data_IF_773310047364
#
_entry.id   IF_773310047364
#
_cell.length_a   1.000
_cell.length_b   1.000
_cell.length_c   1.000
_cell.angle_alpha   90.00
_cell.angle_beta   90.00
_cell.angle_gamma   90.00
#
_symmetry.space_group_name_H-M   'P 1'
#
loop_
_entity.id
_entity.type
_entity.pdbx_description
1 polymer ?
#
# COMPACT_ATOMS: atom_id res chain seq x y z
N UNK A 1 3.39 -6.00 29.61
CA UNK A 1 3.56 -5.99 28.07
C UNK A 1 4.67 -4.94 27.90
N UNK A 2 5.95 -4.67 28.04
CA UNK A 2 6.35 -3.43 27.06
C UNK A 2 7.76 -4.45 26.58
N UNK A 3 7.79 -4.88 25.71
CA UNK A 3 8.15 -5.60 24.57
C UNK A 3 9.53 -4.41 23.42
N UNK A 4 8.79 -3.30 23.35
CA UNK A 4 8.86 -2.24 22.53
C UNK A 4 9.11 -1.32 22.97
N UNK A 5 10.55 -0.45 23.19
CA UNK A 5 10.29 1.00 23.52
C UNK A 5 9.31 1.78 22.61
N UNK A 6 8.80 2.73 23.27
CA UNK A 6 7.77 3.79 22.73
C UNK A 6 6.80 2.50 21.96
N UNK A 7 6.74 3.62 20.23
CA UNK A 7 5.96 2.83 19.74
C UNK A 7 6.71 1.81 18.31
N UNK A 8 7.60 1.40 18.81
CA UNK A 8 8.79 0.51 18.02
C UNK A 8 8.03 -0.47 17.31
N UNK A 9 7.56 -0.79 17.78
CA UNK A 9 6.20 -1.96 17.23
C UNK A 9 5.71 -1.74 15.78
N UNK A 10 5.36 -0.30 16.17
CA UNK A 10 4.07 0.40 14.65
C UNK A 10 5.58 0.56 13.58
N UNK A 11 6.98 1.05 14.14
CA UNK A 11 7.73 0.73 13.07
C UNK A 11 8.07 -0.10 12.49
N UNK A 12 8.55 -1.55 13.45
CA UNK A 12 9.06 -2.19 13.24
C UNK A 12 8.50 -3.79 12.69
N UNK A 13 7.49 -4.02 13.69
CA UNK A 13 6.91 -5.14 13.45
C UNK A 13 5.54 -5.15 12.95
N UNK A 14 4.80 -3.98 13.03
CA UNK A 14 3.24 -3.74 12.51
C UNK A 14 3.13 -3.91 10.93
N UNK A 15 3.17 -4.93 10.84
CA UNK A 15 2.71 -5.09 9.17
C UNK A 15 1.90 -3.99 8.51
N UNK A 16 0.58 -3.67 9.11
CA UNK A 16 -0.81 -2.75 9.07
C UNK A 16 -0.05 -1.50 9.03
N UNK A 17 1.01 -1.37 9.98
CA UNK A 17 1.63 0.26 9.96
C UNK A 17 2.45 0.89 9.07
N UNK A 18 3.11 -0.25 8.66
CA UNK A 18 4.12 -0.70 7.09
C UNK A 18 3.62 0.04 6.21
N UNK A 19 2.69 -0.93 5.84
CA UNK A 19 1.78 -0.83 4.47
C UNK A 19 0.97 0.10 4.52
N UNK A 20 0.31 1.36 5.77
CA UNK A 20 -0.19 2.54 5.61
C UNK A 20 1.00 3.56 5.67
N UNK A 21 1.85 2.87 6.02
CA UNK A 21 3.31 3.89 6.12
C UNK A 21 3.75 4.18 4.51
N UNK A 22 4.06 3.39 3.81
CA UNK A 22 3.94 3.33 2.20
C UNK A 22 2.89 3.81 1.87
N UNK A 23 1.34 3.07 1.72
CA UNK A 23 0.04 3.89 1.18
C UNK A 23 0.51 5.58 1.52
N UNK A 24 1.31 6.60 2.45
CA UNK A 24 1.22 7.58 2.75
C UNK A 24 1.99 8.16 2.08
N UNK A 25 3.23 7.71 1.46
CA UNK A 25 3.96 8.15 0.34
C UNK A 25 3.00 9.16 -0.84
N UNK A 26 2.06 8.53 -0.83
CA UNK A 26 1.17 8.97 -2.12
C UNK A 26 -0.19 10.13 -1.34
N UNK A 27 -0.01 10.07 0.05
CA UNK A 27 -0.79 11.25 0.91
C UNK A 27 -0.56 12.80 0.80
N UNK A 28 -1.66 13.49 0.65
CA UNK A 28 -1.72 14.63 -0.31
C UNK A 28 -1.38 15.79 1.38
N UNK A 29 -1.33 15.19 2.56
CA UNK A 29 -1.53 16.11 3.43
C UNK A 29 -0.27 15.71 4.51
N UNK A 30 0.84 16.38 5.21
CA UNK A 30 1.70 15.89 5.22
C UNK A 30 2.14 16.63 7.18
N UNK A 31 2.83 16.32 8.10
CA UNK A 31 3.77 16.91 8.70
C UNK A 31 4.95 17.02 8.89
N UNK A 32 5.39 18.46 9.05
CA UNK A 32 6.58 18.85 9.30
C UNK A 32 6.88 20.26 10.01
N UNK A 33 8.88 20.51 9.56
CA UNK A 33 8.88 21.39 10.54
C UNK A 33 8.75 23.00 9.61
N UNK A 34 8.09 23.93 9.96
CA UNK A 34 8.51 24.94 9.47
C UNK A 34 9.68 25.43 8.65
N UNK A 35 10.13 25.44 9.53
CA UNK A 35 12.01 25.77 9.13
C UNK A 35 13.36 24.55 10.04
N UNK A 36 13.50 24.18 8.27
CA UNK A 36 14.91 23.12 8.92
C UNK A 36 16.19 23.71 10.15
N UNK A 37 15.83 24.88 10.06
CA UNK A 37 17.08 25.87 10.68
C UNK A 37 16.42 25.89 12.19
N UNK A 38 15.30 26.55 12.22
CA UNK A 38 15.08 26.57 13.69
C UNK A 38 15.40 25.26 14.61
N UNK A 39 14.34 23.63 13.71
CA UNK A 39 14.91 22.64 13.78
C UNK A 39 16.67 22.57 14.43
N UNK A 40 17.55 22.81 13.60
CA UNK A 40 18.76 22.60 13.63
C UNK A 40 19.41 23.51 15.33
N UNK A 41 18.82 24.93 15.22
CA UNK A 41 19.90 25.54 16.36
C UNK A 41 18.61 24.74 17.57
N UNK A 42 17.71 23.98 17.79
CA UNK A 42 16.70 23.39 18.96
C UNK A 42 17.53 22.94 19.52
N UNK A 43 18.05 22.85 21.03
CA UNK A 43 18.42 22.05 21.66
C UNK A 43 17.73 21.28 22.40
N UNK A 44 16.83 21.54 22.87
CA UNK A 44 16.15 20.55 23.48
C UNK A 44 15.07 19.33 22.87
N UNK A 45 14.82 19.42 21.45
CA UNK A 45 14.28 18.63 20.47
C UNK A 45 13.30 18.00 21.01
N UNK A 46 12.23 18.14 22.02
CA UNK A 46 10.67 17.79 22.81
C UNK A 46 10.04 17.12 22.03
N UNK A 47 10.38 18.01 20.25
CA UNK A 47 9.29 16.97 19.28
C UNK A 47 9.21 15.27 19.35
N UNK A 48 10.83 15.38 19.46
CA UNK A 48 11.14 13.74 19.51
C UNK A 48 11.42 13.46 21.10
N UNK A 49 11.99 13.73 22.10
CA UNK A 49 12.24 13.28 23.10
C UNK A 49 10.89 13.28 24.23
N UNK A 50 9.85 14.25 24.13
CA UNK A 50 8.78 14.40 25.01
C UNK A 50 9.19 15.36 25.73
N UNK A 51 8.14 16.28 26.55
CA UNK A 51 8.68 17.04 27.53
C UNK A 51 7.27 17.20 28.68
N UNK A 52 6.75 17.84 29.42
CA UNK A 52 5.72 18.02 30.33
C UNK A 52 4.68 18.09 29.42
N UNK A 53 4.34 18.56 28.15
CA UNK A 53 3.37 18.99 27.46
C UNK A 53 3.07 17.82 26.47
N UNK A 54 3.99 16.92 26.34
CA UNK A 54 3.49 15.87 25.33
C UNK A 54 4.66 14.63 25.24
N UNK A 55 4.02 13.54 24.96
CA UNK A 55 5.09 12.54 24.41
C UNK A 55 6.03 12.76 23.47
N UNK A 56 7.51 12.49 23.10
CA UNK A 56 8.29 12.51 21.83
C UNK A 56 7.71 11.75 20.91
N UNK A 57 7.70 11.97 19.48
CA UNK A 57 7.44 10.84 18.47
C UNK A 57 7.58 9.37 18.73
N UNK A 58 6.60 9.04 18.67
CA UNK A 58 6.59 7.28 19.11
C UNK A 58 6.89 6.54 17.93
N UNK A 59 7.40 6.96 16.85
CA UNK A 59 8.00 6.19 15.56
C UNK A 59 9.25 6.78 15.44
N UNK A 60 10.13 7.20 16.03
CA UNK A 60 11.89 8.09 16.31
C UNK A 60 11.97 8.78 14.83
N UNK A 61 10.64 9.62 14.64
CA UNK A 61 10.60 10.47 13.43
C UNK A 61 11.05 12.07 13.92
N UNK A 62 12.58 12.39 13.17
CA UNK A 62 12.98 13.97 13.76
C UNK A 62 12.33 14.97 12.49
N UNK A 63 11.02 15.88 13.11
CA UNK A 63 10.96 17.11 12.22
C UNK A 63 12.11 17.44 11.19
N UNK A 64 13.57 17.81 11.99
CA UNK A 64 14.42 18.46 11.42
C UNK A 64 15.13 17.86 10.28
N UNK A 65 14.43 16.44 10.13
CA UNK A 65 15.85 15.34 9.07
C UNK A 65 14.28 14.59 8.20
N UNK A 66 13.05 14.78 8.65
CA UNK A 66 11.97 13.87 8.52
C UNK A 66 11.69 14.42 6.62
N UNK A 67 11.48 13.85 5.69
CA UNK A 67 11.09 14.01 4.47
C UNK A 67 10.02 13.43 4.16
N UNK A 68 10.10 11.97 4.11
CA UNK A 68 8.91 11.16 3.90
C UNK A 68 7.72 10.87 4.56
N UNK A 69 6.48 10.64 4.54
CA UNK A 69 5.51 10.27 5.51
C UNK A 69 5.38 8.84 5.92
N UNK A 70 6.39 7.94 5.74
CA UNK A 70 6.19 6.36 5.18
C UNK A 70 6.36 6.12 7.49
N UNK A 71 6.96 6.97 8.47
CA UNK A 71 7.24 6.71 9.09
C UNK A 71 6.24 7.44 10.36
N UNK A 72 5.45 8.05 9.85
CA UNK A 72 4.57 9.17 10.30
C UNK A 72 3.00 8.49 10.39
N UNK A 73 2.80 8.22 11.60
CA UNK A 73 1.46 8.05 12.20
C UNK A 73 0.43 8.82 12.41
N UNK A 74 0.99 10.27 12.00
CA UNK A 74 0.19 11.75 12.42
C UNK A 74 -0.80 11.81 13.62
N UNK A 75 0.04 11.04 14.83
CA UNK A 75 -0.38 11.34 16.08
C UNK A 75 -0.18 13.04 17.02
N UNK A 76 0.15 13.51 16.27
CA UNK A 76 0.19 14.89 16.06
C UNK A 76 1.15 15.61 17.76
N UNK A 77 1.73 14.76 18.20
CA UNK A 77 2.51 14.69 19.66
C UNK A 77 3.39 15.58 19.11
N UNK A 78 3.95 15.64 18.40
CA UNK A 78 5.45 16.91 18.30
C UNK A 78 4.62 18.39 17.95
N UNK A 79 3.16 18.48 17.94
CA UNK A 79 2.71 19.49 17.74
C UNK A 79 2.54 20.45 18.95
N UNK A 80 2.14 18.87 20.10
CA UNK A 80 2.09 19.24 21.43
C UNK A 80 3.35 19.76 22.12
N UNK A 81 4.47 18.92 21.85
CA UNK A 81 5.95 19.07 22.58
C UNK A 81 6.59 19.86 21.88
N UNK A 82 6.34 20.36 20.62
CA UNK A 82 7.25 21.88 19.96
C UNK A 82 7.38 23.02 20.81
N UNK A 83 7.97 23.43 21.66
CA UNK A 83 8.40 24.83 22.39
C UNK A 83 8.60 25.63 21.29
N UNK A 84 9.32 25.68 20.44
CA UNK A 84 9.60 26.36 19.22
C UNK A 84 8.27 26.31 18.26
N UNK A 85 6.96 26.29 18.05
CA UNK A 85 5.99 26.38 17.17
C UNK A 85 6.39 26.41 16.16
N UNK A 86 7.36 25.17 15.81
CA UNK A 86 7.82 25.21 14.36
C UNK A 86 7.01 23.82 13.97
N UNK A 87 5.92 23.15 13.97
CA UNK A 87 5.34 22.06 13.48
C UNK A 87 4.51 22.97 12.25
N UNK A 88 3.90 22.26 11.05
CA UNK A 88 3.05 22.86 10.39
C UNK A 88 2.43 21.13 9.68
N UNK A 89 1.39 21.37 9.45
CA UNK A 89 0.08 20.63 8.39
C UNK A 89 0.26 21.31 7.24
N UNK A 90 0.82 20.51 5.89
CA UNK A 90 0.97 21.22 4.82
C UNK A 90 -0.08 20.26 3.58
N UNK A 91 -1.07 21.01 2.95
CA UNK A 91 -1.30 20.18 1.49
C UNK A 91 -0.11 20.21 0.86
N UNK A 92 0.26 18.92 -0.01
CA UNK A 92 0.98 18.74 -1.36
C UNK A 92 0.67 18.04 -1.83
N UNK A 93 0.99 17.78 -3.51
CA UNK A 93 0.92 17.10 -4.38
C UNK A 93 0.80 15.62 -3.83
N UNK A 94 0.08 14.75 -4.05
CA UNK A 94 -0.21 13.65 -4.34
C UNK A 94 1.21 12.67 -5.09
N UNK A 95 1.48 12.14 -3.89
CA UNK A 95 2.74 10.29 -4.43
C UNK A 95 4.49 11.64 -4.38
N UNK A 96 4.36 12.88 -3.64
CA UNK A 96 5.74 13.84 -4.31
C UNK A 96 6.76 12.78 -3.34
N UNK A 97 6.60 12.04 -2.26
CA UNK A 97 7.30 11.08 -1.73
C UNK A 97 8.09 9.72 -2.21
N UNK A 98 7.18 9.68 -3.62
CA UNK A 98 7.77 8.42 -4.00
C UNK A 98 8.95 9.25 -5.34
N UNK A 99 9.31 10.71 -5.40
CA UNK A 99 10.04 11.17 -6.00
C UNK A 99 11.48 10.95 -5.24
N UNK A 100 11.06 10.82 -3.99
CA UNK A 100 12.79 10.92 -2.93
C UNK A 100 13.28 9.94 -3.43
N UNK A 101 13.97 9.11 -4.65
CA UNK A 101 14.48 8.39 -4.81
C UNK A 101 15.42 7.74 -4.30
N UNK A 102 16.64 8.79 -3.68
CA UNK A 102 17.61 8.48 -3.01
C UNK A 102 17.44 8.04 -1.89
N UNK A 103 16.02 7.92 -1.21
CA UNK A 103 15.73 7.35 0.26
C UNK A 103 15.35 6.06 0.49
N UNK A 104 15.32 5.32 -0.79
CA UNK A 104 14.85 4.19 -1.18
C UNK A 104 15.20 2.85 0.23
N UNK A 105 14.96 1.89 0.68
CA UNK A 105 15.04 1.40 1.57
C UNK A 105 14.76 -0.36 1.14
N UNK A 106 15.52 -0.84 1.17
CA UNK A 106 15.48 -2.64 1.73
C UNK A 106 14.22 -3.29 1.76
N UNK A 107 13.78 -2.98 2.99
CA UNK A 107 12.97 -3.34 4.11
C UNK A 107 11.21 -3.03 3.18
N UNK A 108 11.39 -1.48 2.59
CA UNK A 108 10.02 -0.80 2.10
C UNK A 108 10.12 -1.47 0.54
N UNK A 109 11.19 -1.78 -0.47
CA UNK A 109 10.99 -2.48 -1.32
C UNK A 109 10.48 -4.29 -1.42
N UNK A 110 11.18 -4.53 -0.60
CA UNK A 110 10.58 -5.69 -0.44
C UNK A 110 9.00 -6.00 -0.09
N UNK A 111 8.66 -5.28 0.86
CA UNK A 111 7.41 -5.12 1.66
C UNK A 111 6.27 -4.56 0.32
N UNK A 112 6.78 -3.93 -0.72
CA UNK A 112 6.45 -3.32 -1.65
C UNK A 112 5.57 -4.55 -3.07
N UNK A 113 6.91 -5.60 -2.71
CA UNK A 113 6.36 -6.58 -3.57
C UNK A 113 5.87 -7.59 -2.85
N UNK A 114 5.91 -7.84 -1.86
CA UNK A 114 5.11 -8.62 -0.57
C UNK A 114 3.08 -7.93 -0.85
N UNK A 115 3.40 -6.35 -0.96
CA UNK A 115 1.94 -6.00 -1.15
C UNK A 115 1.44 -5.98 -2.81
N UNK A 116 2.06 -5.95 -3.55
CA UNK A 116 1.81 -6.91 -5.05
C UNK A 116 1.07 -7.61 -4.98
N UNK A 117 1.93 -8.69 -4.49
CA UNK A 117 2.26 -10.53 -4.66
C UNK A 117 0.35 -10.89 -3.88
N UNK A 118 0.57 -10.24 -2.75
CA UNK A 118 -0.56 -10.65 -1.69
C UNK A 118 -2.01 -9.69 -2.29
N UNK A 119 -2.06 -8.83 -2.65
CA UNK A 119 -3.30 -8.00 -2.96
C UNK A 119 -3.36 -8.52 -4.30
N UNK A 120 -2.84 -9.10 -5.71
CA UNK A 120 -3.08 -9.74 -6.59
C UNK A 120 -4.14 -11.14 -6.17
N UNK A 121 -3.15 -12.15 -4.75
CA UNK A 121 -3.84 -13.05 -4.74
C UNK A 121 -4.71 -13.12 -3.90
N UNK A 122 -4.84 -12.03 -3.19
CA UNK A 122 -6.59 -11.39 -2.22
C UNK A 122 -7.51 -11.70 -3.52
N UNK A 123 -7.36 -10.60 -4.83
CA UNK A 123 -8.14 -10.91 -5.58
C UNK A 123 -8.28 -12.17 -6.85
N UNK A 124 -7.76 -13.34 -6.89
CA UNK A 124 -7.48 -14.38 -7.25
C UNK A 124 -8.08 -15.21 -6.44
N UNK A 125 -8.09 -15.25 -4.83
CA UNK A 125 -8.99 -16.38 -4.16
C UNK A 125 -10.35 -15.81 -4.22
N UNK A 126 -10.82 -15.08 -5.07
CA UNK A 126 -12.24 -14.66 -4.85
C UNK A 126 -12.74 -15.05 -6.26
N UNK A 127 -12.29 -15.47 -7.15
CA UNK A 127 -12.58 -16.16 -8.62
C UNK A 127 -12.36 -17.26 -9.07
N UNK A 128 -13.66 -17.79 -9.73
CA UNK A 128 -13.73 -18.86 -10.57
C UNK A 128 -12.91 -19.55 -10.84
N UNK A 129 -11.20 -18.91 -11.07
CA UNK A 129 -10.46 -19.49 -11.63
C UNK A 129 -9.50 -20.31 -10.00
N UNK A 130 -9.34 -19.58 -9.46
CA UNK A 130 -9.05 -19.98 -7.83
C UNK A 130 -10.07 -21.58 -7.46
N UNK A 131 -11.07 -21.36 -7.48
CA UNK A 131 -11.96 -22.64 -7.18
C UNK A 131 -11.60 -23.64 -7.72
N UNK A 132 -11.45 -23.59 -9.26
CA UNK A 132 -11.00 -24.94 -10.28
C UNK A 132 -9.45 -25.18 -10.01
N UNK A 133 -8.79 -24.60 -9.91
CA UNK A 133 -7.55 -24.93 -9.52
C UNK A 133 -7.41 -25.60 -7.92
N UNK A 134 -8.19 -24.81 -6.87
CA UNK A 134 -8.17 -25.37 -5.59
C UNK A 134 -8.56 -27.06 -5.97
N UNK A 135 -9.87 -27.09 -6.31
CA UNK A 135 -10.22 -28.58 -6.54
C UNK A 135 -9.83 -29.53 -7.32
N UNK A 136 -8.82 -28.85 -8.76
CA UNK A 136 -8.01 -29.91 -9.38
C UNK A 136 -6.89 -30.27 -8.05
N UNK A 137 -5.97 -29.37 -7.40
CA UNK A 137 -5.34 -30.07 -6.65
C UNK A 137 -5.67 -31.18 -5.47
N UNK A 138 -6.99 -30.85 -4.64
CA UNK A 138 -7.52 -31.61 -3.91
C UNK A 138 -7.91 -32.95 -4.90
N UNK A 139 -8.60 -32.95 -5.92
CA UNK A 139 -8.29 -34.03 -6.88
C UNK A 139 -7.62 -34.94 -7.12
N UNK A 140 -6.41 -34.14 -7.37
CA UNK A 140 -4.92 -35.26 -7.77
C UNK A 140 -4.51 -35.13 -6.84
N UNK A 141 -3.85 -34.31 -6.12
CA UNK A 141 -3.20 -34.91 -5.12
C UNK A 141 -3.50 -35.04 -3.49
N UNK A 142 -4.65 -35.09 -3.24
CA UNK A 142 -5.42 -35.61 -2.25
C UNK A 142 -4.95 -34.38 -1.09
N UNK A 143 -4.80 -33.11 -1.40
CA UNK A 143 -4.15 -32.28 -0.32
C UNK A 143 -5.50 -31.27 -0.38
N UNK A 144 -6.03 -31.41 1.24
CA UNK A 144 -6.90 -30.36 1.84
C UNK A 144 -7.01 -28.77 1.50
N UNK A 145 -8.09 -28.13 1.36
CA UNK A 145 -8.36 -26.38 0.77
C UNK A 145 -7.07 -25.56 1.66
N UNK A 146 -6.96 -25.98 2.79
CA UNK A 146 -5.94 -25.32 3.67
C UNK A 146 -4.52 -25.53 3.16
N UNK A 147 -4.15 -26.21 2.27
CA UNK A 147 -2.72 -26.73 2.14
C UNK A 147 -2.85 -26.35 0.38
N UNK A 148 -4.13 -26.47 -0.12
CA UNK A 148 -3.79 -25.77 -1.15
C UNK A 148 -3.62 -24.55 -1.38
N UNK A 149 -4.48 -23.82 -0.38
CA UNK A 149 -4.39 -21.88 -0.48
C UNK A 149 -2.97 -21.60 0.01
N UNK A 150 -2.33 -22.08 0.89
CA UNK A 150 -1.12 -22.15 1.48
C UNK A 150 -0.08 -22.40 0.05
N UNK A 151 -0.34 -23.31 -0.67
CA UNK A 151 0.84 -23.19 -1.94
C UNK A 151 0.48 -22.30 -2.60
N UNK A 152 -0.83 -21.91 -3.14
CA UNK A 152 -1.20 -21.11 -3.90
C UNK A 152 -0.49 -19.60 -3.40
N UNK A 153 -0.37 -18.78 -1.87
CA UNK A 153 -0.20 -17.83 -1.46
C UNK A 153 1.29 -17.94 -1.44
N UNK A 154 2.37 -18.68 -1.22
CA UNK A 154 3.24 -19.34 -0.89
C UNK A 154 4.00 -19.35 -2.68
N UNK A 155 3.68 -19.38 -3.91
CA UNK A 155 3.90 -19.33 -5.27
C UNK A 155 3.26 -17.94 -5.27
N UNK A 156 2.31 -17.26 -4.98
CA UNK A 156 2.43 -15.89 -5.50
C UNK A 156 3.44 -14.96 -4.55
N UNK A 157 3.57 -15.05 -3.66
CA UNK A 157 4.99 -14.51 -3.35
C UNK A 157 5.86 -15.09 -3.83
N UNK A 158 6.23 -15.65 -4.30
CA UNK A 158 7.70 -16.47 -5.60
C UNK A 158 7.55 -15.92 -6.97
N UNK A 159 6.31 -16.15 -7.79
CA UNK A 159 6.34 -15.69 -8.57
C UNK A 159 6.03 -13.78 -9.05
N UNK A 160 5.53 -13.57 -8.31
CA UNK A 160 5.46 -11.96 -8.64
C UNK A 160 6.47 -11.22 -8.08
N UNK A 161 7.23 -11.44 -7.21
CA UNK A 161 8.48 -10.89 -6.96
C UNK A 161 9.63 -11.51 -7.98
N UNK A 162 9.58 -12.74 -8.61
CA UNK A 162 9.88 -13.05 -9.46
C UNK A 162 10.14 -12.57 -11.37
N UNK A 163 8.98 -12.61 -11.36
CA UNK A 163 8.61 -11.80 -12.83
C UNK A 163 9.24 -10.09 -12.85
N UNK A 164 9.07 -9.67 -11.32
CA UNK A 164 9.58 -7.86 -11.58
C UNK A 164 11.58 -8.07 -11.37
N UNK A 165 11.72 -9.48 -11.18
CA UNK A 165 13.14 -9.56 -10.92
C UNK A 165 13.97 -9.70 -12.27
N UNK A 166 13.04 -10.72 -12.99
CA UNK A 166 12.77 -10.96 -14.61
C UNK A 166 13.12 -9.88 -15.32
N UNK A 167 11.79 -8.60 -14.99
CA UNK A 167 11.61 -7.58 -15.96
C UNK A 167 13.27 -7.04 -15.53
N UNK A 168 13.87 -6.42 -14.48
CA UNK A 168 15.03 -5.55 -13.48
C UNK A 168 15.92 -6.25 -14.27
N UNK A 169 16.10 -7.36 -14.50
CA UNK A 169 17.59 -8.29 -15.26
C UNK A 169 17.63 -7.68 -16.50
N UNK A 170 16.25 -7.94 -17.45
CA UNK A 170 16.45 -7.40 -18.91
C UNK A 170 16.87 -6.02 -19.00
N UNK A 171 15.99 -4.90 -17.93
CA UNK A 171 16.60 -3.67 -17.57
C UNK A 171 17.87 -3.31 -17.29
N UNK A 172 18.35 -3.74 -16.79
CA UNK A 172 19.62 -3.90 -16.63
C UNK A 172 20.34 -4.30 -17.46
N UNK A 173 20.33 -5.14 -18.56
CA UNK A 173 20.78 -5.38 -19.83
C UNK A 173 20.56 -4.82 -20.53
N UNK A 174 18.99 -4.27 -21.16
CA UNK A 174 19.31 -3.45 -21.93
C UNK A 174 20.09 -2.00 -21.75
N UNK A 175 20.19 -1.70 -20.81
CA UNK A 175 21.25 -0.12 -20.19
C UNK A 175 22.47 -0.34 -20.04
N UNK A 176 23.10 -1.65 -20.40
CA UNK A 176 24.80 -1.81 -20.53
C UNK A 176 25.33 -2.35 -18.86
N UNK A 177 24.47 -2.31 -17.78
CA UNK A 177 24.99 -2.00 -16.69
C UNK A 177 25.28 -1.31 -15.67
N UNK A 178 25.14 0.10 -16.47
CA UNK A 178 25.48 1.12 -16.01
C UNK A 178 25.29 1.81 -14.30
N UNK A 179 24.07 1.33 -13.67
CA UNK A 179 24.11 1.34 -12.52
C UNK A 179 23.95 0.10 -12.05
N UNK A 180 24.16 -0.17 -10.42
CA UNK A 180 23.88 -1.24 -9.84
C UNK A 180 22.73 -2.21 -9.83
N UNK A 181 22.86 -3.47 -9.90
CA UNK A 181 21.50 -4.06 -10.24
C UNK A 181 20.58 -3.79 -8.63
N UNK A 182 21.21 -3.64 -8.11
CA UNK A 182 20.21 -3.51 -6.34
C UNK A 182 19.97 -2.36 -6.40
N UNK A 183 20.50 -1.42 -6.78
CA UNK A 183 20.30 0.16 -6.80
C UNK A 183 19.24 0.36 -8.01
N UNK A 184 19.35 -0.55 -9.01
CA UNK A 184 17.89 -0.85 -9.72
C UNK A 184 16.58 -1.24 -9.30
N UNK A 185 16.60 -2.22 -8.38
CA UNK A 185 15.52 -3.00 -7.68
C UNK A 185 15.22 -2.18 -6.69
N UNK A 186 15.75 -1.46 -5.58
CA UNK A 186 15.27 -0.79 -4.45
C UNK A 186 14.95 0.55 -5.62
N UNK A 187 14.99 1.27 -6.26
CA UNK A 187 14.26 2.33 -6.51
C UNK A 187 13.36 2.05 -7.36
N UNK A 188 13.38 1.18 -8.18
CA UNK A 188 12.17 1.42 -9.04
C UNK A 188 11.12 0.78 -8.88
N UNK A 189 11.05 -0.27 -7.37
CA UNK A 189 9.95 -1.00 -6.59
C UNK A 189 8.68 -0.13 -6.35
N UNK A 190 9.40 1.26 -5.71
CA UNK A 190 8.30 2.50 -5.47
C UNK A 190 7.20 2.76 -7.02
N UNK A 191 7.49 2.48 -8.29
CA UNK A 191 6.97 2.47 -9.31
C UNK A 191 5.76 1.59 -8.85
N UNK A 192 5.55 0.35 -8.70
CA UNK A 192 4.31 -0.12 -8.41
C UNK A 192 3.82 -0.15 -7.26
N UNK A 193 3.90 0.69 -6.28
CA UNK A 193 2.73 1.31 -5.02
C UNK A 193 1.69 2.30 -5.43
N UNK A 194 1.56 2.94 -6.36
CA UNK A 194 0.33 3.17 -7.02
C UNK A 194 -0.63 2.60 -7.53
N UNK A 195 -0.38 1.75 -8.30
CA UNK A 195 -1.04 -0.07 -8.86
C UNK A 195 -1.43 -0.27 -7.64
N UNK A 196 -0.70 -0.70 -6.60
CA UNK A 196 -0.63 -1.73 -5.05
C UNK A 196 -1.94 -0.88 -4.56
N UNK A 197 -2.17 0.10 -4.31
CA UNK A 197 -2.98 1.11 -3.41
C UNK A 197 -3.95 1.35 -4.03
N UNK A 198 -4.11 1.33 -5.51
CA UNK A 198 -5.52 1.64 -6.67
C UNK A 198 -6.49 0.33 -6.66
N UNK A 199 -5.55 -0.69 -7.13
CA UNK A 199 -6.10 -2.18 -7.39
C UNK A 199 -6.69 -2.60 -5.31
N UNK A 200 -5.69 -2.31 -4.79
CA UNK A 200 -6.42 -2.74 -3.15
C UNK A 200 -7.63 -1.71 -3.09
N UNK A 201 -7.69 -0.58 -3.19
CA UNK A 201 -8.89 0.26 -3.22
C UNK A 201 -9.87 -0.09 -4.48
N UNK A 202 -9.59 -0.56 -5.29
CA UNK A 202 -10.59 -1.14 -6.32
C UNK A 202 -11.40 -2.54 -6.11
N UNK A 203 -10.62 -3.64 -5.74
CA UNK A 203 -11.35 -4.40 -5.12
C UNK A 203 -12.16 -4.42 -3.77
N UNK A 204 -11.71 -3.87 -3.22
CA UNK A 204 -12.15 -3.37 -1.67
C UNK A 204 -13.82 -2.31 -2.01
N UNK A 205 -13.90 -1.81 -3.06
CA UNK A 205 -14.89 -0.97 -3.41
C UNK A 205 -16.25 -2.00 -3.34
N UNK A 206 -15.99 -3.14 -4.46
CA UNK A 206 -17.00 -4.57 -3.96
C UNK A 206 -17.56 -4.74 -2.82
N UNK A 207 -16.53 -4.62 -1.49
CA UNK A 207 -17.11 -5.69 -0.21
C UNK A 207 -17.49 -3.75 0.37
N UNK A 208 -17.16 -2.85 0.00
CA UNK A 208 -17.78 -1.31 0.74
C UNK A 208 -19.45 -1.11 0.09
N UNK A 209 -19.52 -1.49 -0.71
CA UNK A 209 -20.46 -1.73 -2.00
C UNK A 209 -21.80 -2.88 -1.14
N UNK A 210 -21.46 -4.02 -1.02
CA UNK A 210 -22.32 -5.01 -1.33
C UNK A 210 -22.37 -4.99 0.66
N UNK A 211 -21.36 -4.96 1.19
CA UNK A 211 -21.50 -4.97 2.81
C UNK A 211 -22.05 -3.81 3.43
N UNK A 212 -21.45 -2.37 2.84
CA UNK A 212 -21.86 -1.43 4.11
C UNK A 212 -22.78 -0.92 4.66
N UNK A 213 -23.89 -1.23 4.23
CA UNK A 213 -25.65 -1.48 4.93
C UNK A 213 -25.38 -2.07 6.20
N UNK A 214 -24.90 -3.21 6.21
CA UNK A 214 -24.60 -4.26 7.24
C UNK A 214 -24.32 -3.31 8.59
N UNK A 215 -23.51 -2.32 8.37
CA UNK A 215 -23.00 -1.44 9.90
C UNK A 215 -24.28 -1.01 10.35
N UNK A 216 -25.90 -0.75 9.23
CA UNK A 216 -26.63 -0.39 10.33
C UNK A 216 -27.23 -1.17 10.57
N UNK A 217 -27.17 -2.15 10.70
CA UNK A 217 -28.02 -3.86 11.46
C UNK A 217 -27.30 -3.67 12.65
N UNK A 218 -25.64 -3.80 12.35
CA UNK A 218 -24.89 -4.50 13.33
C UNK A 218 -24.69 -3.16 14.71
N UNK A 219 -24.43 -1.98 14.26
CA UNK A 219 -24.83 -0.92 15.34
C UNK A 219 -25.89 -1.05 16.61
N UNK A 220 -27.06 -1.68 15.91
CA UNK A 220 -28.47 -1.69 16.67
C UNK A 220 -27.98 -3.12 17.55
N UNK A 221 -27.21 -3.94 17.35
CA UNK A 221 -27.35 -5.44 17.85
C UNK A 221 -25.78 -5.58 18.08
N UNK A 222 -24.97 -5.14 18.48
CA UNK A 222 -23.42 -5.14 18.14
C UNK A 222 -22.84 -6.51 19.08
N UNK A 223 -22.93 -6.96 19.93
CA UNK A 223 -23.04 -8.14 20.04
C UNK A 223 -23.82 -9.26 19.87
N UNK A 224 -24.63 -9.28 19.09
CA UNK A 224 -25.23 -10.16 18.66
C UNK A 224 -26.50 -10.93 19.93
N UNK A 225 -26.70 -9.76 21.02
CA UNK A 225 -27.47 -10.52 22.24
C UNK A 225 -29.31 -10.53 21.77
N UNK A 226 -29.60 -9.88 20.37
CA UNK A 226 -31.00 -10.08 20.38
C UNK A 226 -31.33 -8.46 20.48
N UNK A 227 -30.38 -7.63 20.57
CA UNK A 227 -30.50 -6.12 21.07
C UNK A 227 -31.28 -5.42 19.34
N UNK A 228 -31.81 -4.36 19.69
CA UNK A 228 -32.39 -3.73 18.75
C UNK A 228 -32.17 -1.81 19.22
N UNK A 229 -30.78 -1.57 19.46
CA UNK A 229 -30.83 -0.27 20.31
C UNK A 229 -31.51 1.06 19.18
N UNK A 230 -31.53 0.60 17.81
CA UNK A 230 -32.14 2.27 17.03
C UNK A 230 -33.39 1.71 16.13
N UNK A 231 -33.46 0.22 16.60
CA UNK A 231 -34.60 -0.08 15.86
C UNK A 231 -34.78 -0.63 14.47
N UNK A 232 -33.12 -0.98 14.10
CA UNK A 232 -32.67 -1.28 12.92
C UNK A 232 -31.83 -2.91 12.73
N UNK A 233 -32.28 -3.88 13.50
CA UNK A 233 -31.47 -5.10 13.54
C UNK A 233 -32.19 -5.86 12.69
N UNK A 234 -33.34 -5.81 12.20
CA UNK A 234 -34.12 -6.40 11.49
C UNK A 234 -33.91 -6.02 9.72
N UNK A 235 -33.45 -4.91 9.74
CA UNK A 235 -33.65 -3.75 8.64
C UNK A 235 -32.89 -4.71 7.57
N UNK A 236 -33.82 -5.29 6.50
CA UNK A 236 -33.40 -6.02 5.10
C UNK A 236 -31.66 -4.86 4.65
N UNK A 237 -30.95 -5.71 4.47
CA UNK A 237 -29.36 -4.82 4.03
C UNK A 237 -29.55 -5.11 2.67
N UNK A 238 -29.47 -4.12 1.87
CA UNK A 238 -29.46 -4.06 0.37
C UNK A 238 -27.87 -3.67 0.19
N UNK A 239 -27.33 -3.37 -1.42
CA UNK A 239 -26.22 -3.06 -1.48
C UNK A 239 -26.23 -1.55 -1.62
N UNK A 240 -25.55 -0.31 -1.32
CA UNK A 240 -25.27 0.56 -1.30
C UNK A 240 -25.31 1.14 -2.80
N UNK A 241 -24.60 0.80 -3.63
CA UNK A 241 -24.55 1.33 -4.92
C UNK A 241 -24.49 -0.46 -6.08
N UNK A 242 -25.42 0.39 -7.55
CA UNK A 242 -25.06 -0.76 -7.97
C UNK A 242 -23.97 -1.59 -8.58
N UNK A 243 -23.76 -2.84 -9.12
CA UNK A 243 -23.02 -3.29 -9.75
C UNK A 243 -22.05 -2.53 -10.39
N UNK A 244 -22.79 -1.68 -11.80
CA UNK A 244 -22.22 -0.62 -12.55
C UNK A 244 -21.98 0.38 -12.25
N UNK A 245 -22.16 0.93 -11.04
CA UNK A 245 -21.42 2.07 -10.56
C UNK A 245 -20.08 1.08 -9.82
N UNK A 246 -19.84 0.33 -8.99
CA UNK A 246 -18.56 -0.70 -8.38
C UNK A 246 -18.06 -1.06 -9.65
N UNK A 247 -18.15 -1.22 -10.84
CA UNK A 247 -17.50 -1.76 -11.78
C UNK A 247 -16.96 -0.51 -12.50
N UNK A 248 -17.71 1.21 -12.74
CA UNK A 248 -17.14 2.00 -12.59
C UNK A 248 -15.89 2.38 -12.33
N UNK A 249 -16.28 2.19 -10.57
CA UNK A 249 -15.41 3.04 -9.56
C UNK A 249 -14.04 1.91 -9.46
N UNK A 250 -14.20 0.76 -10.15
CA UNK A 250 -12.80 -0.19 -9.71
C UNK A 250 -12.07 0.31 -11.21
N UNK A 251 -12.68 -0.10 -11.89
CA UNK A 251 -12.08 0.94 -13.58
C UNK A 251 -11.17 2.23 -13.62
N UNK A 252 -11.96 3.04 -12.72
CA UNK A 252 -11.54 4.29 -12.52
C UNK A 252 -10.32 4.29 -11.64
N UNK A 253 -10.32 3.63 -10.62
CA UNK A 253 -9.08 3.60 -9.40
C UNK A 253 -7.99 2.59 -10.57
N UNK A 254 -7.95 1.73 -11.19
CA UNK A 254 -7.14 1.03 -11.56
C UNK A 254 -6.35 2.25 -12.91
N UNK A 255 -7.20 3.09 -13.82
CA UNK A 255 -6.38 3.93 -14.50
C UNK A 255 -5.74 5.01 -13.97
N UNK A 256 -6.47 5.29 -12.33
CA UNK A 256 -5.32 6.21 -11.86
C UNK A 256 -4.19 5.29 -11.61
N UNK A 257 -4.17 4.31 -10.39
CA UNK A 257 -3.02 3.45 -10.27
C UNK A 257 -2.29 2.97 -11.34
N UNK A 258 -2.46 2.73 -12.81
CA UNK A 258 -1.85 2.70 -13.92
C UNK A 258 -1.17 4.05 -14.30
N UNK A 259 -1.73 4.93 -14.30
CA UNK A 259 -1.45 6.88 -15.18
C UNK A 259 -0.04 7.29 -14.18
N UNK A 260 -0.10 7.22 -12.45
CA UNK A 260 0.42 7.42 -11.89
C UNK A 260 1.73 6.68 -11.36
N UNK A 261 1.99 5.25 -11.78
CA UNK A 261 3.04 4.40 -11.99
C UNK A 261 3.90 4.42 -13.13
N UNK A 262 3.18 4.71 -14.63
CA UNK A 262 3.95 5.54 -15.32
C UNK A 262 4.70 6.47 -15.43
N UNK A 263 3.92 7.76 -14.22
CA UNK A 263 4.41 9.11 -14.16
C UNK A 263 5.53 8.72 -13.45
N UNK A 264 5.46 8.15 -11.96
CA UNK A 264 6.65 7.46 -11.38
C UNK A 264 7.80 7.34 -11.54
N UNK A 265 7.34 5.99 -12.92
CA UNK A 265 8.33 5.16 -13.90
C UNK A 265 8.72 6.01 -14.34
N UNK A 266 8.48 7.06 -15.13
CA UNK A 266 9.30 7.94 -15.80
C UNK A 266 10.13 8.94 -14.97
N UNK A 267 10.06 9.25 -14.20
CA UNK A 267 10.96 10.47 -12.71
C UNK A 267 11.50 9.62 -12.58
N UNK A 268 11.21 8.65 -12.56
CA UNK A 268 12.65 7.29 -11.39
C UNK A 268 13.65 6.80 -12.43
N UNK A 269 13.12 6.87 -13.76
CA UNK A 269 14.09 6.54 -14.98
C UNK A 269 14.87 7.91 -15.29
N UNK A 270 14.77 8.92 -15.29
CA UNK A 270 14.95 10.51 -15.73
C UNK A 270 16.50 10.14 -14.79
N UNK A 271 15.66 10.22 -12.67
CA UNK A 271 16.80 10.50 -12.34
C UNK A 271 17.96 9.08 -12.04
N UNK A 272 17.76 8.03 -12.24
CA UNK A 272 18.56 6.79 -12.53
C UNK A 272 19.38 7.05 -14.22
N UNK A 273 19.24 7.37 -15.02
CA UNK A 273 19.99 7.78 -15.95
C UNK A 273 19.71 8.70 -16.98
N UNK A 274 20.93 9.39 -18.13
CA UNK A 274 21.14 10.23 -18.50
C UNK A 274 19.65 10.37 -19.71
N UNK A 275 19.23 11.48 -20.11
CA UNK A 275 17.69 11.35 -20.98
C UNK A 275 17.38 10.72 -22.01
N UNK A 276 18.79 10.23 -22.68
CA UNK A 276 18.64 9.43 -24.03
C UNK A 276 18.36 8.19 -23.45
N UNK A 277 19.22 7.25 -21.99
CA UNK A 277 18.92 5.92 -22.31
C UNK A 277 17.97 5.92 -20.65
N UNK A 278 17.00 6.82 -20.37
CA UNK A 278 16.04 6.85 -19.66
C UNK A 278 14.94 6.55 -20.08
N UNK A 279 14.87 6.23 -21.76
CA UNK A 279 13.59 6.20 -22.58
C UNK A 279 13.31 4.40 -22.49
N UNK A 280 15.26 3.93 -22.58
CA UNK A 280 15.15 2.50 -23.10
C UNK A 280 15.12 1.62 -21.79
N UNK A 281 15.25 2.60 -20.59
CA UNK A 281 15.25 1.63 -19.43
C UNK A 281 13.41 1.35 -19.01
N UNK A 282 12.86 2.83 -19.38
CA UNK A 282 11.64 2.67 -19.32
C UNK A 282 10.80 1.77 -19.94
N UNK A 283 11.23 1.48 -21.12
CA UNK A 283 10.27 0.32 -21.82
C UNK A 283 10.00 -1.20 -20.81
N UNK A 284 10.52 -1.53 -20.48
CA UNK A 284 10.85 -2.72 -19.28
C UNK A 284 9.49 -2.81 -18.60
N UNK A 285 9.79 -1.41 -17.97
CA UNK A 285 8.90 -0.95 -16.76
C UNK A 285 7.38 -0.73 -17.06
N UNK A 286 7.36 -0.25 -17.98
CA UNK A 286 6.59 0.36 -18.67
C UNK A 286 5.37 -0.87 -19.29
N UNK A 287 6.58 -1.74 -19.81
CA UNK A 287 5.46 -3.20 -19.97
C UNK A 287 4.90 -3.88 -19.08
N UNK A 288 5.89 -4.18 -17.73
CA UNK A 288 5.58 -4.71 -16.26
C UNK A 288 4.11 -3.78 -15.70
N UNK A 289 4.09 -2.62 -16.18
CA UNK A 289 2.93 -1.60 -15.23
C UNK A 289 1.85 -2.02 -16.17
N UNK A 290 1.85 -2.41 -17.28
CA UNK A 290 0.97 -2.36 -18.68
C UNK A 290 0.17 -3.99 -17.78
N UNK A 291 1.39 -4.70 -18.01
CA UNK A 291 0.65 -6.35 -17.35
C UNK A 291 0.00 -6.43 -15.97
N UNK A 292 0.37 -5.53 -15.27
CA UNK A 292 -0.06 -5.95 -13.63
C UNK A 292 -1.32 -5.01 -13.69
N UNK A 293 -1.32 -4.11 -14.40
CA UNK A 293 -2.87 -2.96 -14.86
C UNK A 293 -4.40 -4.04 -15.51
N UNK A 294 -3.69 -5.12 -16.52
CA UNK A 294 -4.22 -5.96 -17.27
C UNK A 294 -4.49 -7.29 -16.20
N UNK A 295 -3.66 -7.71 -15.41
CA UNK A 295 -4.17 -8.56 -14.51
C UNK A 295 -5.14 -7.89 -13.42
N UNK A 296 -4.76 -6.86 -12.88
CA UNK A 296 -6.02 -6.27 -11.75
C UNK A 296 -7.04 -6.14 -12.75
N UNK A 297 -7.34 -5.12 -13.97
CA UNK A 297 -8.73 -5.20 -14.47
C UNK A 297 -9.34 -6.91 -15.01
N UNK A 298 -8.34 -7.67 -15.36
CA UNK A 298 -8.86 -9.31 -15.39
C UNK A 298 -9.52 -9.59 -14.24
N UNK A 299 -8.75 -9.43 -13.26
CA UNK A 299 -9.25 -10.45 -11.65
C UNK A 299 -10.58 -9.63 -11.06
N UNK A 300 -10.95 -7.96 -11.11
CA UNK A 300 -11.64 -7.13 -10.92
C UNK A 300 -13.12 -7.58 -11.66
N UNK A 301 -12.97 -8.14 -13.08
CA UNK A 301 -13.52 -7.90 -13.97
C UNK A 301 -14.38 -9.61 -13.99
N UNK A 302 -13.78 -10.43 -12.93
CA UNK A 302 -14.46 -11.81 -12.39
C UNK A 302 -15.30 -11.85 -11.46
N UNK A 303 -16.99 -12.74 -11.62
CA UNK A 303 -17.52 -12.71 -10.52
C UNK A 303 -17.23 -12.97 -9.42
N UNK A 304 -17.08 -12.16 -8.78
CA UNK A 304 -17.08 -12.39 -6.50
C UNK A 304 -17.60 -13.06 -6.55
N UNK A 305 -16.95 -14.76 -5.51
CA UNK A 305 -17.41 -15.28 -5.23
C UNK A 305 -17.19 -15.35 -3.42
N UNK A 306 -17.99 -13.60 -3.27
CA UNK A 306 -18.28 -13.47 -1.99
C UNK A 306 -18.40 -15.00 -0.72
N UNK A 307 -17.26 -14.91 -0.04
CA UNK A 307 -17.26 -16.39 0.84
C UNK A 307 -18.33 -15.59 2.42
N UNK A 308 -19.38 -14.68 2.51
CA UNK A 308 -19.89 -14.11 3.01
C UNK A 308 -21.70 -14.28 2.43
N UNK A 309 -21.43 -14.06 1.16
CA UNK A 309 -23.00 -14.34 0.35
C UNK A 309 -23.96 -16.08 0.57
N UNK A 310 -22.85 -16.79 1.38
CA UNK A 310 -23.97 -17.96 1.91
C UNK A 310 -24.34 -17.92 3.12
#
# INVERSE_FOLDING_TARGET
>A
IVVFDRKSFCRYGCLIGRISGLYALIAPIEVRSRAKSVCASCKTKDCFKGNAKGYGCPTYEYLGKMEKNTYCIMCMECIRSCEKENVAINIRPFGVDLLKVHQAQEDEAALLLVMLAMTSFHGLTMTPLWFAWTGWLEEWFGVGYMAAFTIGMIASLIVVPLFYFLVMVVTWIVLEKTISFMELILKTAYVFLPIALFYHLAHNVMHFAMEGEKIVSVVSDPFNWGWNLFGTALRPVGPLMSIYTVWYLQVFFIIIGHVWSLYIGHRVAIHLYESKKSLKAEFPMVVAVIVYSLISLYLVAQPMEMRSSM
#
